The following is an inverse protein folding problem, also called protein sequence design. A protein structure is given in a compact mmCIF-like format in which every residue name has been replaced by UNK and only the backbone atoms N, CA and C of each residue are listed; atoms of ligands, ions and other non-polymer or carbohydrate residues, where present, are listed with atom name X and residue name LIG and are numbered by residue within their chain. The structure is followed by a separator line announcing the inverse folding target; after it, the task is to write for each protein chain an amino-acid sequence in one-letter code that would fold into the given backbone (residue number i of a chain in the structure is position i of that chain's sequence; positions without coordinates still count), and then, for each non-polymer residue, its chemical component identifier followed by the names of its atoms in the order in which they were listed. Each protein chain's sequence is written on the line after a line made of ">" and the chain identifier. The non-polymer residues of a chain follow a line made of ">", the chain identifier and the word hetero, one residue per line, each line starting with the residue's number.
data_IF_885233309577
#
_entry.id   IF_885233309577
#
_cell.length_a   1.000
_cell.length_b   1.000
_cell.length_c   1.000
_cell.angle_alpha   90.00
_cell.angle_beta   90.00
_cell.angle_gamma   90.00
#
_symmetry.space_group_name_H-M   'P 1'
#
loop_
_entity.id
_entity.type
_entity.pdbx_description
1 polymer ?
#
# COMPACT_ATOMS: atom_id res chain seq x y z
N UNK A 1 9.25 -10.71 -20.04
CA UNK A 1 7.96 -10.85 -18.90
C UNK A 1 8.39 -9.89 -17.18
N UNK A 2 8.60 -8.96 -16.48
CA UNK A 2 8.77 -9.22 -15.24
C UNK A 2 7.99 -10.56 -14.46
N UNK A 3 8.89 -11.09 -13.25
CA UNK A 3 8.38 -12.11 -12.96
C UNK A 3 7.26 -11.49 -11.57
N UNK A 4 6.72 -12.02 -11.29
CA UNK A 4 5.57 -11.74 -10.37
C UNK A 4 6.13 -12.01 -8.70
N UNK A 5 6.67 -11.44 -8.27
CA UNK A 5 7.53 -11.83 -6.65
C UNK A 5 6.52 -11.66 -5.19
N UNK A 6 7.26 -12.48 -4.47
CA UNK A 6 6.28 -12.66 -3.19
C UNK A 6 7.72 -12.57 -1.84
N UNK A 7 7.08 -11.90 -0.98
CA UNK A 7 7.89 -12.15 0.39
C UNK A 7 7.21 -12.69 1.58
N UNK A 8 7.68 -14.14 1.91
CA UNK A 8 7.27 -14.66 3.02
C UNK A 8 7.61 -14.17 4.58
N UNK A 9 6.68 -14.34 5.59
CA UNK A 9 7.40 -13.85 6.75
C UNK A 9 6.75 -15.08 7.71
N UNK A 10 7.68 -16.06 7.95
CA UNK A 10 7.25 -16.90 9.35
C UNK A 10 7.37 -16.62 10.62
N UNK A 11 6.32 -16.15 11.13
CA UNK A 11 6.40 -16.14 12.21
C UNK A 11 7.10 -16.78 13.49
N UNK A 12 7.48 -18.16 13.41
CA UNK A 12 7.61 -19.18 13.84
C UNK A 12 9.69 -19.02 14.52
N UNK A 13 10.12 -18.37 13.10
CA UNK A 13 11.37 -18.46 13.04
C UNK A 13 12.32 -17.13 13.76
N UNK A 14 10.87 -16.03 13.48
CA UNK A 14 11.56 -14.84 13.79
C UNK A 14 12.29 -14.38 15.42
N UNK A 15 13.18 -14.17 15.29
CA UNK A 15 14.33 -13.70 16.54
C UNK A 15 13.93 -12.94 16.79
N UNK A 16 13.36 -11.64 16.52
CA UNK A 16 13.17 -10.02 16.77
C UNK A 16 14.27 -9.00 17.10
N UNK A 17 15.52 -9.50 15.88
CA UNK A 17 16.50 -9.08 15.94
C UNK A 17 16.32 -7.64 15.00
N UNK A 18 15.24 -6.95 14.49
CA UNK A 18 15.04 -5.96 13.74
C UNK A 18 16.31 -5.76 12.84
N UNK A 19 17.19 -6.40 12.59
CA UNK A 19 18.09 -6.21 11.62
C UNK A 19 16.94 -5.78 10.22
N UNK A 20 15.94 -6.08 9.92
CA UNK A 20 15.10 -6.06 8.99
C UNK A 20 14.71 -4.59 8.54
N UNK A 21 14.63 -3.87 10.25
CA UNK A 21 14.04 -2.15 10.42
C UNK A 21 15.37 -1.66 9.94
N UNK A 22 16.55 -1.87 10.45
CA UNK A 22 17.83 -1.35 10.21
C UNK A 22 18.13 -0.90 8.63
N UNK A 23 18.43 -2.47 7.96
CA UNK A 23 18.21 -2.54 6.59
C UNK A 23 17.19 -1.85 5.78
N UNK A 24 16.36 -1.69 5.99
CA UNK A 24 15.03 -1.02 5.56
C UNK A 24 15.64 0.57 5.34
N UNK A 25 15.69 0.82 6.72
CA UNK A 25 16.33 2.62 6.81
C UNK A 25 17.13 3.16 6.17
N UNK A 26 18.37 1.87 5.87
CA UNK A 26 19.66 2.32 5.59
C UNK A 26 19.30 2.18 3.89
N UNK A 27 18.69 1.21 3.11
CA UNK A 27 18.77 1.32 1.94
C UNK A 27 17.55 2.24 1.40
N UNK A 28 16.60 2.90 2.12
CA UNK A 28 16.06 4.23 1.61
C UNK A 28 15.97 5.09 2.22
N UNK A 29 17.40 5.56 2.73
CA UNK A 29 18.08 6.93 3.21
C UNK A 29 17.16 7.26 4.45
N UNK A 30 16.33 6.50 5.07
CA UNK A 30 15.27 7.07 5.98
C UNK A 30 15.89 7.43 7.30
N UNK A 31 15.34 8.72 8.25
CA UNK A 31 16.10 9.10 9.26
C UNK A 31 15.57 8.53 10.25
N UNK A 32 16.08 8.61 11.76
CA UNK A 32 15.93 7.72 12.78
C UNK A 32 14.29 8.56 13.44
N UNK A 33 13.57 7.90 13.81
CA UNK A 33 12.79 8.81 14.52
C UNK A 33 12.65 8.73 15.92
N UNK A 34 12.66 9.99 16.12
CA UNK A 34 13.35 10.88 17.79
C UNK A 34 11.89 11.31 17.97
N UNK A 35 11.10 11.09 17.59
CA UNK A 35 9.43 11.49 17.89
C UNK A 35 8.91 10.88 19.10
N UNK A 36 9.17 9.40 18.88
CA UNK A 36 9.05 8.38 20.03
C UNK A 36 10.46 8.57 20.82
N UNK A 37 9.37 8.78 21.82
CA UNK A 37 9.93 8.10 23.30
C UNK A 37 10.59 7.28 23.72
N UNK A 38 11.26 6.62 24.52
CA UNK A 38 11.57 5.38 24.90
C UNK A 38 10.79 5.22 26.07
N UNK A 39 9.68 4.44 26.33
CA UNK A 39 9.21 4.43 27.41
C UNK A 39 9.51 2.95 28.39
N UNK A 40 10.07 2.19 27.99
CA UNK A 40 10.70 1.11 28.63
C UNK A 40 9.94 0.14 27.55
N UNK A 41 9.59 -0.24 26.67
CA UNK A 41 8.62 -0.98 25.94
C UNK A 41 9.66 -1.82 25.25
N UNK A 42 10.00 -3.13 24.61
CA UNK A 42 10.64 -4.11 23.25
C UNK A 42 10.61 -3.36 22.67
N UNK A 43 9.68 -2.58 21.84
CA UNK A 43 9.57 -1.80 20.27
C UNK A 43 9.48 -0.25 20.61
N UNK A 44 10.15 0.54 19.61
CA UNK A 44 10.19 2.21 19.55
C UNK A 44 9.64 2.71 18.90
N UNK A 45 8.41 1.96 18.54
CA UNK A 45 7.18 2.35 18.11
C UNK A 45 5.87 1.40 18.10
N UNK A 46 4.69 1.94 18.56
CA UNK A 46 3.78 1.18 18.69
C UNK A 46 3.30 0.98 17.33
N UNK A 47 2.93 1.79 16.29
CA UNK A 47 2.99 1.52 14.28
C UNK A 47 3.64 2.09 13.48
N UNK A 48 3.39 1.85 12.29
CA UNK A 48 4.02 2.37 11.36
C UNK A 48 4.56 3.86 11.70
N UNK A 49 5.34 4.72 11.48
CA UNK A 49 5.61 5.84 11.03
C UNK A 49 5.79 6.66 9.90
N UNK A 50 6.42 7.64 9.20
CA UNK A 50 6.71 8.07 7.66
C UNK A 50 7.84 7.66 7.49
N UNK A 51 8.81 7.50 8.60
CA UNK A 51 10.36 7.41 8.37
C UNK A 51 10.42 5.92 8.91
N UNK A 52 9.41 4.98 9.42
CA UNK A 52 9.60 3.10 9.93
C UNK A 52 8.35 2.80 8.88
N UNK A 53 9.00 2.27 7.77
CA UNK A 53 8.05 1.90 6.65
C UNK A 53 7.97 0.29 7.35
N UNK A 54 9.04 -0.15 7.70
CA UNK A 54 8.69 -1.83 8.67
C UNK A 54 8.79 -1.44 10.15
N UNK A 55 8.30 -2.52 11.14
CA UNK A 55 8.60 -2.64 12.65
C UNK A 55 8.09 -4.30 12.85
N UNK A 56 9.22 -4.90 13.77
CA UNK A 56 8.80 -5.44 14.43
C UNK A 56 8.42 -5.23 15.70
N UNK A 57 6.71 -5.81 15.48
CA UNK A 57 5.84 -5.81 16.96
C UNK A 57 6.15 -7.28 17.93
N UNK A 58 6.16 -6.75 18.98
CA UNK A 58 6.63 -7.53 19.81
C UNK A 58 5.67 -7.51 21.13
N UNK A 59 4.85 -9.08 21.29
CA UNK A 59 3.52 -9.27 22.02
C UNK A 59 3.22 -9.83 22.91
N UNK A 60 3.14 -9.79 24.61
CA UNK A 60 3.57 -10.76 25.03
C UNK A 60 2.47 -11.07 25.61
N UNK A 61 1.80 -12.54 25.37
CA UNK A 61 0.63 -13.15 25.96
C UNK A 61 0.58 -14.55 26.62
N UNK A 62 0.03 -14.86 27.27
CA UNK A 62 -0.77 -16.09 27.98
C UNK A 62 -2.20 -16.90 27.31
N UNK A 63 -1.64 -17.87 26.54
CA UNK A 63 -2.78 -18.74 26.39
C UNK A 63 -3.54 -19.51 27.40
N UNK A 64 -4.45 -20.12 26.67
CA UNK A 64 -5.71 -20.31 27.74
C UNK A 64 -5.37 -21.78 28.74
N UNK A 65 -3.94 -22.19 28.49
CA UNK A 65 -3.66 -23.39 29.09
C UNK A 65 -2.16 -22.53 29.83
N UNK A 66 -2.05 -21.36 30.30
CA UNK A 66 -1.49 -20.56 31.24
C UNK A 66 0.43 -20.58 30.24
N UNK A 67 0.70 -20.72 29.24
CA UNK A 67 1.55 -20.93 28.43
C UNK A 67 1.94 -19.57 28.25
N UNK A 68 3.23 -18.92 28.37
CA UNK A 68 3.64 -17.84 28.16
C UNK A 68 4.21 -17.59 26.32
N UNK A 69 3.71 -17.03 25.38
CA UNK A 69 4.12 -17.00 24.40
C UNK A 69 4.73 -15.29 24.13
N UNK A 70 5.47 -15.08 23.15
CA UNK A 70 6.45 -14.20 22.81
C UNK A 70 6.76 -13.88 21.29
N UNK A 71 5.30 -12.97 20.53
CA UNK A 71 4.84 -13.35 19.42
C UNK A 71 5.88 -11.84 18.37
N UNK A 72 6.46 -12.16 17.33
CA UNK A 72 7.19 -10.99 16.55
C UNK A 72 6.63 -11.15 14.99
N UNK A 73 6.09 -10.17 15.00
CA UNK A 73 5.05 -9.66 13.93
C UNK A 73 6.11 -8.68 13.34
N UNK A 74 6.22 -8.42 11.61
CA UNK A 74 6.35 -7.86 10.71
C UNK A 74 5.36 -7.13 9.97
N UNK A 75 5.04 -5.50 11.01
CA UNK A 75 3.62 -4.88 9.95
C UNK A 75 5.16 -4.34 8.86
N UNK A 76 4.22 -3.94 7.78
CA UNK A 76 4.96 -3.33 6.58
C UNK A 76 3.21 -3.19 5.39
N UNK A 77 3.60 -2.72 4.09
CA UNK A 77 3.18 -2.85 3.47
C UNK A 77 2.74 -4.53 2.62
N UNK A 78 1.45 -4.86 2.56
CA UNK A 78 0.67 -6.26 1.99
C UNK A 78 1.35 -6.31 0.71
N UNK A 79 1.67 -4.89 -0.49
CA UNK A 79 1.90 -5.25 -1.46
C UNK A 79 0.38 -5.98 -2.08
N UNK A 80 -0.83 -5.70 -1.54
CA UNK A 80 -1.90 -6.25 -2.60
C UNK A 80 -2.23 -6.30 -3.65
N UNK A 81 -2.83 -7.45 -3.93
CA UNK A 81 -3.15 -8.00 -5.44
C UNK A 81 -4.17 -6.71 -6.31
N UNK A 82 -5.28 -6.28 -5.50
CA UNK A 82 -5.97 -5.32 -5.31
C UNK A 82 -6.08 -4.53 -4.63
N UNK A 83 -5.04 -3.53 -4.92
CA UNK A 83 -4.56 -2.51 -3.83
C UNK A 83 -5.46 -1.45 -3.80
N UNK A 84 -6.41 -0.97 -3.01
CA UNK A 84 -7.42 -0.14 -2.46
C UNK A 84 -6.83 1.61 -2.68
N UNK A 85 -5.37 1.70 -2.24
CA UNK A 85 -4.72 2.44 -1.85
C UNK A 85 -3.77 3.01 -3.26
N UNK A 86 -3.91 2.39 -4.69
CA UNK A 86 -4.26 2.49 -5.87
C UNK A 86 -5.25 2.90 -6.40
N UNK A 87 -6.21 2.34 -6.37
CA UNK A 87 -7.55 2.02 -6.87
C UNK A 87 -8.09 3.97 -6.47
N UNK A 88 -7.52 4.47 -5.23
CA UNK A 88 -8.29 5.15 -4.21
C UNK A 88 -7.63 6.88 -4.69
N UNK A 89 -6.77 6.63 -5.64
CA UNK A 89 -5.57 7.47 -5.21
C UNK A 89 -6.05 8.93 -6.79
N UNK A 90 -6.79 9.94 -6.72
CA UNK A 90 -6.97 10.59 -7.62
C UNK A 90 -5.98 10.92 -8.46
N UNK A 91 -4.59 11.29 -8.03
CA UNK A 91 -3.49 11.91 -8.64
C UNK A 91 -2.94 10.75 -9.66
N UNK A 92 -3.06 9.14 -9.24
CA UNK A 92 -2.82 8.59 -10.09
C UNK A 92 -1.27 7.76 -9.91
N UNK A 93 -0.96 8.43 -7.99
CA UNK A 93 0.18 8.37 -8.22
C UNK A 93 1.08 7.11 -7.15
N UNK A 94 0.19 6.03 -7.36
CA UNK A 94 0.30 4.84 -6.63
C UNK A 94 0.20 3.75 -7.78
N UNK A 95 1.36 2.89 -8.05
CA UNK A 95 1.41 1.91 -9.19
C UNK A 95 1.67 0.78 -9.03
N UNK A 96 0.91 -0.50 -9.17
CA UNK A 96 0.76 -2.04 -8.89
C UNK A 96 1.95 -2.29 -10.43
N UNK A 97 3.15 -2.79 -9.70
CA UNK A 97 4.44 -3.34 -10.74
C UNK A 97 3.90 -4.30 -11.35
N UNK A 98 4.45 -5.01 -12.29
CA UNK A 98 4.39 -6.41 -12.43
C UNK A 98 5.29 -7.68 -11.95
N UNK A 99 6.38 -6.85 -10.94
CA UNK A 99 6.74 -7.72 -9.96
C UNK A 99 5.73 -7.81 -8.33
N UNK A 100 4.14 -7.12 -8.69
CA UNK A 100 3.27 -7.22 -7.18
C UNK A 100 3.86 -5.96 -6.48
N UNK A 101 5.25 -5.22 -6.50
CA UNK A 101 5.33 -4.01 -5.91
C UNK A 101 4.23 -2.97 -6.25
N UNK A 102 3.49 -2.38 -5.13
CA UNK A 102 2.73 -1.27 -5.18
C UNK A 102 3.65 -0.06 -4.33
N UNK A 103 4.44 0.65 -5.22
CA UNK A 103 4.86 1.83 -5.16
C UNK A 103 4.21 3.11 -5.13
N UNK A 104 4.72 4.09 -4.66
CA UNK A 104 4.28 5.40 -4.57
C UNK A 104 5.14 6.68 -5.31
N UNK A 105 4.25 7.05 -6.83
CA UNK A 105 5.17 8.15 -7.14
C UNK A 105 4.94 9.80 -6.59
N UNK A 106 6.24 9.59 -5.79
CA UNK A 106 5.91 11.09 -4.79
C UNK A 106 6.22 12.32 -5.45
N UNK A 107 6.62 12.45 -6.69
CA UNK A 107 6.28 13.57 -7.93
C UNK A 107 4.97 14.29 -8.19
N UNK A 108 3.97 12.90 -8.46
CA UNK A 108 2.58 13.08 -8.54
C UNK A 108 1.58 13.50 -7.38
N UNK A 109 2.18 12.48 -6.03
CA UNK A 109 1.59 12.39 -4.66
C UNK A 109 1.29 14.42 -4.34
N UNK A 110 0.15 14.40 -4.24
CA UNK A 110 -0.11 15.80 -3.20
C UNK A 110 -0.82 15.45 -1.74
N UNK A 111 -0.37 14.48 -1.32
CA UNK A 111 -0.43 14.32 0.71
C UNK A 111 -2.05 14.14 0.53
N UNK A 112 -2.98 14.22 -0.23
CA UNK A 112 -4.42 13.98 0.38
C UNK A 112 -5.24 13.31 1.08
N UNK A 113 -3.99 12.17 1.39
CA UNK A 113 -4.68 11.53 2.55
C UNK A 113 -5.60 9.83 2.24
N UNK A 114 -5.94 9.84 0.73
CA UNK A 114 -7.24 8.68 0.28
C UNK A 114 -6.55 7.54 0.83
N UNK A 115 -5.34 7.47 0.33
CA UNK A 115 -4.27 5.54 0.06
C UNK A 115 -4.69 5.60 1.99
N UNK A 116 -4.05 6.60 2.88
CA UNK A 116 -4.44 6.48 4.42
C UNK A 116 -5.53 5.79 5.03
N UNK A 117 -6.83 6.18 4.45
CA UNK A 117 -7.76 6.38 4.74
C UNK A 117 -8.54 4.91 3.97
N UNK A 118 -8.24 4.63 3.20
CA UNK A 118 -8.73 3.40 2.37
C UNK A 118 -7.61 2.34 2.79
N UNK A 119 -6.70 1.76 3.28
CA UNK A 119 -5.83 0.67 3.41
C UNK A 119 -6.35 0.07 4.86
N UNK A 120 -6.99 -1.04 4.39
CA UNK A 120 -7.28 -2.20 5.24
C UNK A 120 -6.28 -2.26 6.64
N UNK A 121 -4.84 -1.70 6.13
CA UNK A 121 -3.81 -2.55 7.05
C UNK A 121 -3.11 -1.25 8.09
N UNK A 122 -3.82 -0.28 7.75
CA UNK A 122 -2.95 0.91 7.81
C UNK A 122 -1.66 0.93 7.65
N UNK A 123 -1.59 1.32 6.89
CA UNK A 123 -0.04 1.14 5.85
C UNK A 123 0.47 2.37 5.48
N UNK A 124 0.02 2.96 4.17
CA UNK A 124 0.35 4.47 4.03
C UNK A 124 0.61 5.61 5.06
N UNK A 125 1.29 5.83 5.27
CA UNK A 125 1.55 7.27 6.21
C UNK A 125 2.00 8.92 5.50
N UNK A 126 1.14 9.93 5.84
CA UNK A 126 1.99 11.14 5.50
C UNK A 126 2.84 11.98 6.03
N UNK A 127 3.68 12.10 5.40
CA UNK A 127 5.26 12.88 5.80
C UNK A 127 4.89 14.02 6.41
N UNK A 128 4.78 14.27 7.45
CA UNK A 128 4.22 16.03 7.78
C UNK A 128 5.79 17.18 7.21
N UNK A 129 6.99 16.57 7.18
CA UNK A 129 7.88 17.73 6.33
C UNK A 129 7.80 17.93 4.99
N UNK A 130 7.05 16.70 4.13
CA UNK A 130 7.14 16.38 2.80
C UNK A 130 5.73 16.63 1.95
N UNK A 131 4.75 16.47 2.91
CA UNK A 131 3.51 16.75 2.94
C UNK A 131 2.68 15.24 1.51
N UNK A 132 4.01 14.37 1.71
CA UNK A 132 3.92 13.14 0.54
C UNK A 132 3.07 12.08 1.37
N UNK A 133 2.83 11.44 0.55
CA UNK A 133 2.51 9.65 1.23
C UNK A 133 3.77 8.50 1.00
N UNK A 134 4.29 7.82 2.22
CA UNK A 134 5.12 7.29 2.00
C UNK A 134 4.79 5.66 2.69
N UNK A 135 5.59 4.69 2.08
CA UNK A 135 5.09 3.60 2.87
C UNK A 135 6.26 2.58 2.06
N UNK A 136 6.51 1.13 2.69
CA UNK A 136 7.07 0.28 1.87
C UNK A 136 7.31 0.22 0.23
N UNK A 137 7.83 0.04 -0.20
CA UNK A 137 7.69 0.02 -2.24
C UNK A 137 8.31 -1.83 -2.27
N UNK A 138 8.78 -2.40 -1.65
CA UNK A 138 9.22 -3.85 -1.73
C UNK A 138 10.54 -3.67 -1.96
N UNK A 139 11.41 -2.60 -1.91
CA UNK A 139 12.23 -2.39 -2.46
C UNK A 139 12.17 -2.57 -4.26
N UNK A 140 11.49 -2.16 -4.98
CA UNK A 140 11.20 -2.46 -6.23
C UNK A 140 12.60 -2.17 -6.55
N UNK A 141 13.35 -0.86 -7.04
CA UNK A 141 14.72 -0.79 -7.28
C UNK A 141 15.70 -1.81 -7.36
N UNK A 142 15.53 -2.59 -6.34
CA UNK A 142 16.81 -3.62 -6.21
C UNK A 142 16.07 -5.24 -6.68
N UNK A 143 14.39 -5.08 -6.90
CA UNK A 143 13.74 -6.07 -7.89
C UNK A 143 14.10 -6.09 -8.72
N UNK A 144 14.22 -4.84 -9.64
CA UNK A 144 14.64 -4.62 -10.84
C UNK A 144 15.45 -4.74 -11.25
N UNK A 145 16.90 -4.70 -10.64
CA UNK A 145 18.32 -5.38 -10.39
C UNK A 145 18.60 -7.10 -10.46
N UNK A 146 17.56 -7.25 -9.79
CA UNK A 146 17.56 -9.02 -9.49
C UNK A 146 18.09 -9.34 -8.16
N UNK A 147 17.91 -7.84 -7.40
CA UNK A 147 18.79 -8.30 -5.88
C UNK A 147 17.54 -8.32 -5.06
N UNK A 148 17.97 -9.38 -3.82
CA UNK A 148 16.42 -9.32 -2.89
C UNK A 148 16.40 -8.01 -2.29
N UNK A 149 15.26 -7.88 -1.57
CA UNK A 149 14.67 -6.77 -1.01
C UNK A 149 15.66 -6.96 -0.11
N UNK A 150 15.85 -5.57 0.66
CA UNK A 150 17.16 -5.17 1.69
C UNK A 150 16.73 -6.10 2.95
N UNK A 151 15.57 -6.45 3.47
CA UNK A 151 14.75 -6.42 5.00
C UNK A 151 15.25 -7.95 4.51
N UNK A 152 14.58 -8.68 3.31
CA UNK A 152 14.96 -10.31 3.44
C UNK A 152 16.39 -10.49 3.31
N UNK A 153 17.50 -9.43 2.37
CA UNK A 153 18.65 -9.84 2.00
C UNK A 153 19.18 -9.95 3.87
N UNK A 154 18.77 -9.27 4.75
CA UNK A 154 19.52 -9.25 6.17
C UNK A 154 18.73 -9.76 7.17
N UNK A 155 18.17 -11.26 6.56
CA UNK A 155 17.33 -12.02 8.03
C UNK A 155 18.02 -13.02 7.98
N UNK A 156 18.96 -12.76 9.36
CA UNK A 156 19.67 -13.80 10.11
C UNK A 156 18.92 -15.46 10.52
N UNK A 157 17.17 -15.04 10.89
CA UNK A 157 16.88 -16.29 10.94
C UNK A 157 16.24 -16.93 10.14
N UNK A 158 16.22 -16.63 8.83
CA UNK A 158 15.58 -16.83 7.52
C UNK A 158 13.98 -16.72 7.76
N UNK A 159 13.68 -16.25 8.68
CA UNK A 159 12.44 -15.38 8.78
C UNK A 159 11.75 -15.14 7.76
N UNK A 160 12.55 -14.93 6.78
CA UNK A 160 11.90 -13.52 5.61
C UNK A 160 12.42 -14.11 4.11
N UNK A 161 11.86 -15.05 3.45
CA UNK A 161 12.31 -15.20 2.52
C UNK A 161 11.25 -14.33 1.39
N UNK A 162 12.13 -14.48 -0.35
CA UNK A 162 12.14 -13.50 -1.03
C UNK A 162 12.21 -14.57 -2.62
N UNK A 163 11.01 -14.92 -3.41
CA UNK A 163 11.00 -15.46 -4.73
C UNK A 163 10.35 -15.46 -5.15
N UNK A 164 9.70 -16.25 -6.26
CA UNK A 164 8.62 -15.63 -6.94
C UNK A 164 7.60 -15.73 -6.54
N UNK A 165 6.29 -15.40 -6.73
CA UNK A 165 5.10 -15.42 -6.19
C UNK A 165 5.06 -17.43 -5.73
N UNK A 166 4.56 -18.07 -6.83
CA UNK A 166 4.21 -19.15 -6.53
C UNK A 166 5.27 -20.21 -5.58
N UNK A 167 6.20 -20.34 -5.71
CA UNK A 167 7.35 -20.26 -5.10
C UNK A 167 7.07 -20.24 -3.22
N UNK A 168 6.66 -18.78 -3.27
CA UNK A 168 6.69 -18.46 -2.04
C UNK A 168 5.30 -19.41 -1.32
N UNK A 169 4.52 -19.52 -1.97
CA UNK A 169 2.90 -19.79 -1.77
C UNK A 169 3.31 -21.61 -1.52
N UNK A 170 4.04 -21.91 -2.21
CA UNK A 170 4.47 -23.39 -1.89
C UNK A 170 5.15 -23.78 -0.65
N UNK A 171 6.37 -22.96 -0.47
CA UNK A 171 7.33 -22.45 0.77
C UNK A 171 5.96 -22.48 2.18
N UNK A 172 4.99 -21.61 1.85
CA UNK A 172 4.29 -21.25 3.05
C UNK A 172 3.37 -22.74 3.32
N UNK A 173 2.70 -23.02 2.17
CA UNK A 173 2.23 -24.33 2.40
C UNK A 173 2.95 -25.73 3.31
N UNK A 174 4.31 -25.69 2.53
CA UNK A 174 4.99 -26.90 3.06
C UNK A 174 5.81 -26.77 4.64
N UNK A 175 5.44 -25.13 5.16
CA UNK A 175 6.08 -24.85 6.26
C UNK A 175 4.60 -24.66 7.52
N UNK A 176 3.61 -24.35 6.83
CA UNK A 176 2.03 -24.64 7.58
C UNK A 176 2.27 -26.45 8.19
N UNK A 177 2.41 -27.31 7.02
CA UNK A 177 1.89 -28.73 7.24
C UNK A 177 3.23 -28.70 8.20
N UNK A 178 4.68 -28.58 8.29
CA UNK A 178 5.28 -28.85 9.33
C UNK A 178 5.37 -28.18 11.14
N UNK A 179 4.57 -27.20 11.09
CA UNK A 179 4.16 -26.26 12.37
C UNK A 179 2.99 -27.07 12.87
N UNK A 180 1.83 -27.86 11.56
CA UNK A 180 1.01 -28.52 12.71
C UNK A 180 1.30 -30.16 12.74
N UNK A 181 2.27 -30.57 12.60
CA UNK A 181 3.15 -31.94 13.19
C UNK A 181 3.97 -31.27 14.21
N UNK A 182 4.33 -30.38 14.42
CA UNK A 182 5.14 -29.47 15.61
C UNK A 182 4.25 -29.38 16.89
N UNK A 183 2.84 -29.39 16.01
CA UNK A 183 1.75 -29.37 17.65
C UNK A 183 1.44 -27.83 17.12
N UNK A 184 1.19 -26.56 16.12
CA UNK A 184 0.05 -25.95 15.93
C UNK A 184 -0.81 -26.10 15.07
N UNK A 185 -1.79 -26.84 15.10
CA UNK A 185 -2.94 -27.48 14.74
C UNK A 185 -3.80 -26.12 14.11
N UNK A 186 -3.77 -24.91 14.68
CA UNK A 186 -4.57 -23.93 14.11
C UNK A 186 -3.47 -22.92 12.71
N UNK A 187 -2.03 -24.03 12.59
CA UNK A 187 -1.21 -23.30 11.43
C UNK A 187 -1.78 -22.73 10.48
N UNK A 188 -1.25 -21.22 9.77
CA UNK A 188 -1.82 -21.34 8.53
C UNK A 188 -1.07 -20.26 7.39
N UNK A 189 -1.67 -19.96 6.20
CA UNK A 189 -1.23 -19.06 5.49
C UNK A 189 -2.53 -17.95 5.63
N UNK A 190 -1.58 -16.85 5.94
CA UNK A 190 -2.67 -15.31 5.82
C UNK A 190 -2.05 -14.79 4.34
N UNK A 191 -3.19 -14.43 3.56
CA UNK A 191 -2.97 -14.32 2.41
C UNK A 191 -4.41 -14.09 1.99
N UNK A 192 -5.06 -12.65 2.38
CA UNK A 192 -6.26 -12.88 2.39
C UNK A 192 -7.16 -12.77 1.08
N UNK A 193 -8.07 -12.62 0.14
CA UNK A 193 -8.20 -12.63 -1.09
C UNK A 193 -9.33 -11.78 -1.40
N UNK A 194 -9.66 -10.90 -0.15
CA UNK A 194 -10.69 -9.82 0.10
C UNK A 194 -9.84 -8.44 -0.91
N UNK A 195 -8.64 -8.66 -0.89
CA UNK A 195 -7.43 -7.95 -1.69
C UNK A 195 -6.78 -7.93 -2.51
N UNK A 196 -7.27 -9.39 -3.53
CA UNK A 196 -6.87 -9.83 -4.68
C UNK A 196 -5.59 -10.71 -3.83
N UNK A 197 -5.16 -11.36 -2.92
CA UNK A 197 -4.03 -11.67 -2.58
C UNK A 197 -3.30 -10.55 -2.04
N UNK A 198 -1.96 -11.31 -1.87
CA UNK A 198 -0.68 -10.07 -0.99
C UNK A 198 0.29 -10.51 -1.50
N UNK A 199 1.44 -9.55 -1.68
CA UNK A 199 2.93 -10.17 -1.98
C UNK A 199 3.85 -9.89 -1.02
N UNK A 200 3.05 -9.90 0.38
CA UNK A 200 3.59 -10.02 1.29
C UNK A 200 2.89 -10.88 2.47
N UNK A 201 3.20 -12.33 2.22
CA UNK A 201 2.53 -13.38 2.43
C UNK A 201 3.05 -13.61 4.23
N UNK A 202 2.52 -14.31 4.89
CA UNK A 202 2.54 -14.88 6.60
C UNK A 202 2.52 -15.97 6.42
N UNK A 203 3.21 -16.89 7.44
CA UNK A 203 2.75 -18.21 7.91
C UNK A 203 2.95 -17.83 9.29
N UNK A 204 1.51 -18.44 10.07
CA UNK A 204 0.94 -17.92 10.93
C UNK A 204 1.14 -19.54 11.92
N UNK A 205 1.93 -19.38 12.77
CA UNK A 205 1.37 -21.01 13.90
C UNK A 205 -0.04 -21.23 14.81
N UNK A 206 -0.72 -19.49 14.52
CA UNK A 206 -1.49 -20.03 15.17
C UNK A 206 -3.09 -18.65 14.68
N UNK A 207 -4.35 -19.08 14.54
CA UNK A 207 -5.47 -17.98 14.25
C UNK A 207 -4.48 -16.66 13.94
N UNK A 208 -5.32 -16.14 12.44
CA UNK A 208 -4.78 -14.80 11.77
C UNK A 208 -4.85 -13.75 13.68
N UNK A 209 -6.11 -13.41 13.90
CA UNK A 209 -6.66 -12.66 14.65
C UNK A 209 -5.34 -12.90 15.65
N UNK A 210 -5.16 -13.37 15.95
CA UNK A 210 -4.01 -13.26 17.52
C UNK A 210 -2.95 -12.43 17.21
N UNK A 211 -2.50 -12.71 16.29
CA UNK A 211 -1.50 -11.75 15.45
C UNK A 211 -2.13 -10.49 14.91
N UNK A 212 -3.13 -10.08 15.12
CA UNK A 212 -3.63 -8.43 14.91
C UNK A 212 -4.11 -8.74 13.23
N UNK A 213 -3.97 -9.79 12.86
CA UNK A 213 -4.54 -9.89 11.46
C UNK A 213 -6.20 -10.34 11.13
N UNK A 214 -6.69 -9.09 10.47
CA UNK A 214 -7.55 -9.67 9.72
C UNK A 214 -8.29 -10.15 8.96
N UNK A 215 -8.69 -11.58 8.66
CA UNK A 215 -8.90 -12.62 7.37
C UNK A 215 -9.72 -12.05 6.61
N UNK A 216 -10.41 -11.75 6.95
CA UNK A 216 -12.02 -10.63 6.51
C UNK A 216 -11.45 -9.26 5.63
N UNK A 217 -9.67 -9.40 5.76
CA UNK A 217 -9.79 -7.69 4.67
C UNK A 217 -9.77 -7.20 3.49
N UNK A 218 -10.43 -6.80 3.00
CA UNK A 218 -10.98 -6.50 2.02
C UNK A 218 -10.94 -4.89 1.26
N UNK A 219 -10.60 -4.56 0.25
CA UNK A 219 -10.64 -3.78 -0.94
C UNK A 219 -12.17 -3.08 -0.73
N UNK A 220 -12.73 -1.90 0.20
CA UNK A 220 -13.68 -0.91 0.49
C UNK A 220 -14.27 -0.96 -0.84
N UNK A 221 -15.68 -1.35 -0.67
CA UNK A 221 -16.86 -1.19 -1.68
C UNK A 221 -17.17 0.27 -2.55
N UNK A 222 -16.90 1.20 -1.82
CA UNK A 222 -16.98 2.59 -1.90
C UNK A 222 -16.12 2.81 -2.88
N UNK A 223 -14.68 2.05 -2.99
CA UNK A 223 -13.48 2.43 -3.98
C UNK A 223 -13.64 2.01 -5.32
N UNK A 224 -14.46 0.53 -5.64
CA UNK A 224 -14.56 0.21 -6.46
C UNK A 224 -15.87 1.30 -7.24
N UNK A 225 -16.91 1.33 -6.58
CA UNK A 225 -18.09 2.34 -7.18
C UNK A 225 -16.80 3.93 -7.18
N UNK A 226 -16.35 4.48 -6.67
CA UNK A 226 -15.66 5.87 -7.28
C UNK A 226 -14.80 5.38 -8.35
N UNK A 227 -13.88 4.21 -8.74
CA UNK A 227 -12.94 4.31 -10.09
C UNK A 227 -13.88 3.55 -11.12
N UNK A 228 -15.14 2.81 -10.89
CA UNK A 228 -15.83 2.31 -12.21
C UNK A 228 -17.18 3.20 -12.46
N UNK A 229 -17.21 3.86 -11.55
CA UNK A 229 -18.87 4.45 -11.81
C UNK A 229 -18.45 6.07 -12.05
N UNK A 230 -18.42 6.39 -10.40
CA UNK A 230 -18.21 7.87 -10.06
C UNK A 230 -17.19 8.67 -11.27
N UNK A 231 -16.17 7.95 -11.26
CA UNK A 231 -15.07 8.78 -11.86
C UNK A 231 -15.06 9.10 -13.38
N UNK A 232 -15.42 7.83 -14.34
CA UNK A 232 -15.76 8.16 -15.63
C UNK A 232 -17.02 8.93 -15.91
N UNK A 233 -18.14 8.89 -15.11
CA UNK A 233 -19.08 9.50 -14.99
C UNK A 233 -18.88 11.20 -14.96
N UNK A 234 -18.03 11.27 -13.89
CA UNK A 234 -17.59 12.72 -13.80
C UNK A 234 -16.40 13.31 -14.86
N UNK A 235 -15.48 12.69 -15.67
CA UNK A 235 -15.00 13.03 -16.86
C UNK A 235 -15.70 13.42 -17.81
N UNK A 236 -16.71 11.96 -18.40
CA UNK A 236 -17.88 12.55 -19.56
C UNK A 236 -18.85 13.40 -18.90
N UNK A 237 -18.85 14.01 -17.87
CA UNK A 237 -19.86 15.05 -17.58
C UNK A 237 -18.91 16.91 -17.63
N UNK A 238 -17.68 16.64 -17.26
CA UNK A 238 -16.63 17.67 -17.25
C UNK A 238 -16.85 17.72 -18.68
N UNK A 239 -16.19 16.87 -19.46
CA UNK A 239 -15.97 17.06 -20.94
C UNK A 239 -17.24 17.68 -22.00
N UNK A 240 -18.32 17.22 -21.28
CA UNK A 240 -19.90 17.68 -22.03
C UNK A 240 -19.79 18.96 -21.34
N UNK A 241 -19.93 19.96 -20.25
CA UNK A 241 -19.44 20.99 -19.71
C UNK A 241 -18.85 21.58 -20.54
N UNK A 242 -17.45 21.32 -20.82
CA UNK A 242 -16.38 22.49 -21.67
C UNK A 242 -16.71 22.58 -23.05
N UNK A 243 -17.50 21.34 -23.30
CA UNK A 243 -17.94 21.32 -25.31
C UNK A 243 -19.22 22.31 -25.00
N UNK A 244 -19.88 22.53 -24.37
CA UNK A 244 -21.54 23.11 -23.62
C UNK A 244 -20.79 25.22 -23.73
N UNK A 245 -19.51 24.67 -23.11
CA UNK A 245 -19.18 26.39 -22.93
C UNK A 245 -18.40 27.09 -24.26
N UNK A 246 -17.51 25.75 -24.95
CA UNK A 246 -17.06 26.69 -25.81
C UNK A 246 -17.90 26.65 -27.13
N UNK A 247 -18.83 25.67 -27.21
CA UNK A 247 -19.98 25.84 -28.25
C UNK A 247 -20.88 27.12 -27.70
N UNK A 248 -21.46 27.36 -26.54
CA UNK A 248 -22.24 29.01 -26.46
C UNK A 248 -21.39 30.21 -26.40
N UNK A 249 -19.75 29.89 -26.22
CA UNK A 249 -18.88 31.37 -26.88
C UNK A 249 -18.36 31.25 -28.11
N UNK A 250 -18.72 30.31 -29.09
CA UNK A 250 -18.54 30.30 -30.51
C UNK A 250 -19.88 31.15 -30.97
N UNK A 251 -21.40 30.74 -30.77
CA UNK A 251 -22.36 30.95 -30.76
C UNK A 251 -22.39 32.50 -30.52
N UNK A 252 -22.16 33.12 -29.43
CA UNK A 252 -21.80 34.42 -28.56
C UNK A 252 -20.76 34.94 -29.88
N UNK A 253 -19.76 34.47 -30.11
CA UNK A 253 -18.82 35.14 -31.21
C UNK A 253 -19.26 35.57 -32.42
N UNK A 254 -20.43 34.67 -33.44
CA UNK A 254 -21.11 34.48 -34.57
C UNK A 254 -22.19 35.73 -34.45
N UNK A 255 -22.72 35.50 -33.14
CA UNK A 255 -23.86 36.55 -32.83
C UNK A 255 -23.86 38.08 -33.01
N UNK A 256 -22.23 38.48 -31.71
CA UNK A 256 -21.55 39.36 -31.61
C UNK A 256 -21.43 40.48 -33.02
N UNK A 257 -21.13 39.71 -33.83
CA UNK A 257 -20.54 39.89 -35.32
C UNK A 257 -21.53 40.91 -36.42
N UNK A 258 -22.73 40.11 -36.21
CA UNK A 258 -23.51 40.59 -36.65
C UNK A 258 -24.63 41.53 -36.03
N UNK A 259 -24.53 42.15 -34.97
CA UNK A 259 -24.92 43.27 -34.69
C UNK A 259 -24.17 44.96 -34.57
N UNK A 260 -22.84 44.53 -35.01
CA UNK A 260 -21.35 45.43 -35.19
C UNK A 260 -21.53 45.99 -37.19
N UNK A 261 -22.04 44.65 -37.80
CA UNK A 261 -22.56 45.51 -39.06
C UNK A 261 -23.60 45.84 -39.41
N UNK A 262 -25.08 46.10 -38.74
CA UNK A 262 -25.77 46.69 -38.69
C UNK A 262 -25.65 47.97 -38.10
N UNK A 263 -24.87 48.35 -37.26
CA UNK A 263 -24.67 49.55 -36.58
C UNK A 263 -24.24 50.54 -37.57
N UNK A 264 -22.74 50.34 -38.47
CA UNK A 264 -22.31 50.79 -39.33
C UNK A 264 -22.57 51.49 -40.55
N UNK A 265 -24.03 50.89 -41.17
CA UNK A 265 -25.16 51.25 -42.47
C UNK A 265 -26.31 51.68 -41.98
N UNK A 266 -26.17 52.34 -40.78
CA UNK A 266 -26.89 53.56 -40.66
C UNK A 266 -26.48 55.51 -40.31
N UNK A 267 -25.70 55.99 -40.47
CA UNK A 267 -25.09 57.08 -40.40
C UNK A 267 -24.70 57.36 -42.12
N UNK A 268 -25.16 57.22 -42.83
CA UNK A 268 -25.21 58.06 -44.06
C UNK A 268 -27.07 58.67 -44.76
N UNK A 269 -27.25 59.77 -43.96
CA UNK A 269 -28.17 60.44 -44.94
C UNK A 269 -29.08 61.45 -44.17
N UNK A 270 -28.57 62.59 -43.87
CA UNK A 270 -28.86 63.72 -43.61
C UNK A 270 -28.08 64.69 -43.39
#
# INVERSE_FOLDING_TARGET
>A
MAQEMAMLHDIARCSACRACMVACKQWHDLPADMSTPFEGQYQSHATLTPTTWTLIRMTERTDDKGKFNWDFVKPQCMHCGDPACAKGCPEEAIDKLASGAVVINEEKCVGCGYCVANCPFDVPKINPQTHKSTKCDLCFDRIEEGITPSCAKTCTADALQFAPYEEIEEIARQRVAELKAEGHPDANVYNPQGVGGVHMIYVLPEKPMVYGFNPQSKTPVSIDIWKDVVRPLGKLAGAGALVGVLGLAAVKGLTGKKKQDDDENGKGEH
#
